data_IF_170183690390
#
_entry.id   IF_170183690390
#
_cell.length_a   1.000
_cell.length_b   1.000
_cell.length_c   1.000
_cell.angle_alpha   90.00
_cell.angle_beta   90.00
_cell.angle_gamma   90.00
#
_symmetry.space_group_name_H-M   'P 1'
#
loop_
_entity.id
_entity.type
_entity.pdbx_description
1 polymer ?
#
# COMPACT_ATOMS: atom_id res chain seq x y z
N UNK A 1 -3.11 -4.69 28.05
CA UNK A 1 -3.76 -4.20 26.79
C UNK A 1 -3.77 -4.90 26.01
N UNK A 2 -5.14 -5.26 25.15
CA UNK A 2 -4.79 -6.49 23.77
C UNK A 2 -4.88 -5.74 22.87
N UNK A 3 -4.50 -6.30 21.32
CA UNK A 3 -4.84 -5.41 20.21
C UNK A 3 -6.04 -5.59 20.06
N UNK A 4 -6.63 -4.06 19.69
CA UNK A 4 -8.32 -3.87 19.08
C UNK A 4 -8.74 -4.54 17.92
N UNK A 5 -7.80 -5.40 16.98
CA UNK A 5 -7.39 -6.63 15.94
C UNK A 5 -7.59 -8.00 15.85
N UNK A 6 -6.48 -8.22 16.60
CA UNK A 6 -6.19 -9.49 16.39
C UNK A 6 -6.02 -10.36 18.05
N UNK A 7 -6.36 -8.98 19.08
CA UNK A 7 -6.68 -9.69 20.44
C UNK A 7 -5.54 -10.00 21.08
N UNK A 8 -4.48 -10.24 20.59
CA UNK A 8 -2.77 -10.68 21.27
C UNK A 8 -2.51 -9.33 22.47
N UNK A 9 -1.80 -10.32 23.01
CA UNK A 9 -1.33 -9.02 23.86
C UNK A 9 -0.31 -7.96 23.48
N UNK A 10 -0.78 -7.04 23.90
CA UNK A 10 0.29 -5.29 23.63
C UNK A 10 1.91 -5.30 24.98
N UNK A 11 2.81 -5.55 23.94
CA UNK A 11 3.75 -4.71 24.82
C UNK A 11 3.72 -3.37 25.31
N UNK A 12 3.96 -3.07 26.41
CA UNK A 12 3.89 -1.43 27.08
C UNK A 12 4.63 -0.76 26.00
N UNK A 13 3.89 0.54 25.64
CA UNK A 13 4.45 1.44 25.41
C UNK A 13 4.51 1.28 23.39
N UNK A 14 4.20 -0.19 23.03
CA UNK A 14 4.23 -0.33 21.39
C UNK A 14 3.25 0.33 20.58
N UNK A 15 4.12 0.82 19.74
CA UNK A 15 3.31 1.51 18.59
C UNK A 15 2.59 0.66 17.05
N UNK A 16 2.71 -0.66 17.67
CA UNK A 16 2.69 -1.26 16.85
C UNK A 16 2.78 -3.06 17.65
N UNK A 17 1.43 -3.52 17.12
CA UNK A 17 1.32 -4.92 17.44
C UNK A 17 1.87 -5.79 17.21
N UNK A 18 3.04 -6.63 17.46
CA UNK A 18 3.98 -7.59 17.06
C UNK A 18 2.99 -8.97 16.56
N UNK A 19 1.55 -9.01 16.64
CA UNK A 19 1.38 -10.12 15.84
C UNK A 19 0.89 -9.93 14.66
N UNK A 20 0.29 -8.94 14.72
CA UNK A 20 -0.59 -8.16 13.13
C UNK A 20 -0.08 -7.04 12.71
N UNK A 21 0.98 -6.64 13.35
CA UNK A 21 1.72 -5.46 12.51
C UNK A 21 0.40 -4.39 12.20
N UNK A 22 -0.56 -4.11 13.12
CA UNK A 22 -1.61 -3.22 13.46
C UNK A 22 -1.33 -2.08 14.23
N UNK A 23 -1.05 -0.83 13.73
CA UNK A 23 -0.46 0.45 14.28
C UNK A 23 -1.15 0.56 15.75
N UNK A 24 -1.20 1.03 17.23
CA UNK A 24 -1.47 1.22 18.12
C UNK A 24 -0.94 3.02 18.20
N UNK A 25 -2.33 3.52 18.83
CA UNK A 25 -2.51 5.20 18.85
C UNK A 25 -3.07 5.86 17.47
N UNK A 26 -3.49 6.90 17.80
CA UNK A 26 -4.11 7.64 16.80
C UNK A 26 -3.40 8.01 15.24
N UNK A 27 -2.83 7.40 14.34
CA UNK A 27 -2.79 7.73 13.11
C UNK A 27 -3.66 8.52 12.33
N UNK A 28 -3.43 9.51 11.64
CA UNK A 28 -4.22 10.00 10.45
C UNK A 28 -3.89 9.02 9.20
N UNK A 29 -5.09 9.03 8.57
CA UNK A 29 -4.75 8.09 7.48
C UNK A 29 -3.51 9.75 6.13
N UNK A 30 -2.50 9.04 6.20
CA UNK A 30 -1.49 9.99 5.19
C UNK A 30 -2.28 10.13 4.02
N UNK A 31 -2.69 9.26 3.00
CA UNK A 31 -3.66 9.20 1.79
C UNK A 31 -4.46 7.89 1.58
N UNK A 32 -4.93 7.52 0.16
CA UNK A 32 -5.90 6.63 0.22
C UNK A 32 -5.04 5.24 0.26
N UNK A 33 -3.34 5.07 0.17
CA UNK A 33 -3.26 3.78 0.46
C UNK A 33 -2.97 3.69 1.98
N UNK A 34 -4.12 4.37 3.22
CA UNK A 34 -3.92 3.28 4.62
C UNK A 34 -5.94 3.48 4.70
N UNK A 35 -6.16 2.62 5.28
CA UNK A 35 -7.20 2.69 5.87
C UNK A 35 -8.01 3.39 6.74
N UNK A 36 -9.03 4.13 6.02
CA UNK A 36 -9.45 5.34 6.97
C UNK A 36 -10.00 4.91 8.52
N UNK A 37 -10.16 4.01 9.07
CA UNK A 37 -11.12 3.42 9.91
C UNK A 37 -9.52 2.88 11.07
N UNK A 38 -8.82 1.86 10.31
CA UNK A 38 -7.74 0.99 11.40
C UNK A 38 -6.36 1.68 10.83
N UNK A 39 -5.60 2.33 10.30
CA UNK A 39 -5.15 3.64 9.94
C UNK A 39 -3.67 2.68 9.35
N UNK A 40 -4.65 1.49 9.16
CA UNK A 40 -3.05 0.75 8.27
C UNK A 40 -3.21 0.84 6.42
N UNK A 41 -1.56 0.72 6.28
CA UNK A 41 -1.40 0.40 5.21
C UNK A 41 -2.07 -0.68 4.37
N UNK A 42 -2.40 -0.35 3.29
CA UNK A 42 -3.57 -1.29 2.62
C UNK A 42 -1.88 -2.05 1.37
N UNK A 43 -2.35 -3.19 1.73
CA UNK A 43 -1.35 -3.92 0.76
C UNK A 43 -2.15 -5.06 -0.47
N UNK A 44 -3.20 -4.91 -0.70
CA UNK A 44 -4.05 -5.11 -1.82
C UNK A 44 -4.84 -4.33 -2.01
N UNK A 45 -4.08 -3.54 -3.55
CA UNK A 45 -4.05 -2.13 -4.15
C UNK A 45 -6.13 -2.74 -4.38
N UNK A 46 -6.12 -3.72 -4.87
CA UNK A 46 -7.30 -3.73 -6.12
C UNK A 46 -8.54 -4.04 -5.05
N UNK A 47 -8.66 -4.60 -3.75
CA UNK A 47 -9.65 -4.94 -2.73
C UNK A 47 -9.82 -3.97 -2.63
N UNK A 48 -11.70 -3.91 -2.51
CA UNK A 48 -12.88 -2.64 -1.94
C UNK A 48 -12.80 -2.80 -1.11
N UNK A 49 -12.33 -3.24 0.02
CA UNK A 49 -12.48 -3.77 1.28
C UNK A 49 -11.03 -3.69 2.13
N UNK A 50 -10.70 -2.90 2.98
CA UNK A 50 -9.25 -3.17 4.10
C UNK A 50 -8.99 -5.09 4.31
N UNK A 51 -7.45 -5.14 3.87
CA UNK A 51 -7.21 -6.30 3.83
C UNK A 51 -6.70 -6.97 5.44
N UNK A 52 -7.29 -5.68 6.66
CA UNK A 52 -6.86 -6.51 7.91
C UNK A 52 -7.96 -6.17 8.92
N UNK A 53 -8.99 -4.84 8.63
CA UNK A 53 -10.25 -4.71 9.50
C UNK A 53 -11.18 -5.76 8.94
N UNK A 54 -11.13 -5.75 7.36
CA UNK A 54 -12.69 -5.88 6.94
C UNK A 54 -13.29 -5.41 5.78
N UNK A 55 -13.14 -3.76 6.88
CA UNK A 55 -14.07 -2.87 6.20
C UNK A 55 -13.97 -2.86 5.07
N UNK A 56 -15.47 -2.52 3.76
CA UNK A 56 -15.26 -1.45 2.29
C UNK A 56 -14.64 -0.10 3.00
N UNK A 57 -13.96 0.11 2.12
CA UNK A 57 -12.96 1.66 1.68
C UNK A 57 -14.07 2.34 1.45
N UNK A 58 -13.88 3.51 1.67
CA UNK A 58 -14.73 4.95 0.71
C UNK A 58 -14.27 4.38 -0.61
N UNK A 59 -16.05 4.88 -1.57
CA UNK A 59 -15.55 5.17 -3.28
C UNK A 59 -14.83 6.07 -3.70
N UNK A 60 -14.06 7.29 -2.97
CA UNK A 60 -12.89 7.45 -3.61
C UNK A 60 -11.32 7.09 -3.51
N UNK A 61 -11.45 6.09 -2.06
CA UNK A 61 -10.03 5.54 -1.78
C UNK A 61 -10.19 4.43 -2.72
N UNK A 62 -10.90 3.77 -3.11
CA UNK A 62 -11.50 2.88 -4.05
C UNK A 62 -11.10 3.26 -5.57
N UNK A 63 -11.21 4.46 -6.37
CA UNK A 63 -11.12 4.96 -7.78
C UNK A 63 -9.54 5.28 -7.40
N UNK A 64 -9.11 5.57 -6.32
CA UNK A 64 -7.70 6.23 -6.46
C UNK A 64 -6.95 4.72 -6.94
N UNK A 65 -6.73 3.93 -5.55
CA UNK A 65 -6.40 2.63 -5.51
C UNK A 65 -6.19 2.25 -7.24
N UNK A 66 -7.63 2.17 -8.09
CA UNK A 66 -7.60 1.58 -9.01
C UNK A 66 -7.10 2.32 -10.45
N UNK A 67 -6.86 3.82 -10.12
CA UNK A 67 -5.71 4.07 -11.01
C UNK A 67 -4.75 4.13 -10.65
N UNK A 68 -4.41 4.41 -9.67
CA UNK A 68 -2.83 3.86 -9.06
C UNK A 68 -2.62 2.57 -9.49
N UNK A 69 -2.97 1.18 -9.61
CA UNK A 69 -2.74 -0.18 -9.94
C UNK A 69 -3.02 0.14 -11.40
N UNK A 70 -3.54 0.74 -11.98
CA UNK A 70 -3.47 0.81 -13.30
C UNK A 70 -2.12 1.37 -14.05
N UNK A 71 -1.74 2.29 -13.48
CA UNK A 71 -0.26 3.13 -13.63
C UNK A 71 0.68 2.14 -13.59
N UNK A 72 0.58 1.45 -12.39
CA UNK A 72 1.25 0.53 -12.11
C UNK A 72 1.55 -0.48 -13.39
N UNK A 73 0.50 -1.40 -13.63
CA UNK A 73 0.26 -2.30 -14.89
C UNK A 73 1.08 -1.46 -16.03
N UNK A 74 0.50 -0.35 -16.53
CA UNK A 74 0.91 0.38 -17.65
C UNK A 74 2.01 0.44 -17.86
N UNK A 75 3.15 0.83 -16.72
CA UNK A 75 4.82 0.97 -16.43
C UNK A 75 5.23 -0.56 -16.37
N UNK A 76 4.68 -1.61 -16.07
CA UNK A 76 4.77 -2.79 -15.87
C UNK A 76 4.64 -3.73 -17.02
N UNK A 77 4.06 -3.35 -18.39
CA UNK A 77 4.04 -3.77 -19.27
C UNK A 77 4.51 -3.14 -20.44
N UNK A 78 5.43 -1.65 -19.68
CA UNK A 78 5.90 -1.26 -21.09
C UNK A 78 5.13 0.10 -21.93
N UNK A 79 3.98 0.19 -21.18
CA UNK A 79 3.20 1.37 -22.27
C UNK A 79 2.89 2.73 -21.56
N UNK A 80 3.54 2.77 -20.23
CA UNK A 80 4.00 3.98 -19.53
C UNK A 80 5.13 4.74 -20.69
N UNK A 81 5.28 6.11 -20.43
CA UNK A 81 5.94 6.96 -21.54
C UNK A 81 7.18 7.53 -19.79
N UNK A 82 8.52 8.26 -20.16
CA UNK A 82 9.63 8.16 -19.15
C UNK A 82 8.70 9.36 -17.77
N UNK A 83 8.18 10.27 -18.65
CA UNK A 83 7.79 11.07 -17.77
C UNK A 83 6.64 10.37 -16.94
N UNK A 84 5.61 9.65 -17.65
CA UNK A 84 4.85 9.13 -16.71
C UNK A 84 5.28 8.06 -15.41
N UNK A 85 6.44 7.99 -15.55
CA UNK A 85 7.21 6.57 -14.42
C UNK A 85 7.68 7.63 -13.05
N UNK A 86 8.56 8.98 -14.02
CA UNK A 86 8.91 9.85 -13.04
C UNK A 86 8.17 9.97 -12.34
N UNK A 87 6.73 10.82 -12.76
CA UNK A 87 5.92 10.82 -12.18
C UNK A 87 5.19 10.12 -10.98
N UNK A 88 5.31 8.84 -11.53
CA UNK A 88 4.60 7.73 -10.82
C UNK A 88 5.46 7.47 -9.32
N UNK A 89 7.00 7.64 -9.63
CA UNK A 89 8.01 7.45 -8.25
C UNK A 89 7.59 8.81 -7.72
N UNK A 90 7.62 10.44 -8.46
CA UNK A 90 7.38 11.30 -7.22
C UNK A 90 6.49 11.06 -6.48
N UNK A 91 5.22 11.02 -6.51
CA UNK A 91 4.42 10.22 -6.27
C UNK A 91 4.20 9.35 -4.99
N UNK A 92 4.86 8.11 -5.30
CA UNK A 92 5.36 6.99 -4.35
C UNK A 92 5.94 7.12 -3.08
N UNK A 93 5.26 6.96 -1.61
CA UNK A 93 6.25 6.63 -0.63
C UNK A 93 7.40 6.05 -0.68
N UNK A 94 8.46 5.75 -0.14
CA UNK A 94 9.42 5.08 0.01
C UNK A 94 9.70 3.71 0.32
N UNK A 95 8.47 3.03 0.07
CA UNK A 95 8.17 1.58 0.13
C UNK A 95 7.76 1.28 -1.35
N UNK A 96 6.95 1.91 -1.95
CA UNK A 96 6.34 1.61 -3.01
C UNK A 96 7.28 2.30 -4.47
N UNK A 97 8.41 3.13 -4.01
CA UNK A 97 9.16 3.11 -5.13
C UNK A 97 10.58 2.15 -5.14
N UNK A 98 10.88 1.51 -3.62
CA UNK A 98 11.80 0.20 -3.58
C UNK A 98 11.12 -0.40 -4.36
N UNK A 99 9.69 -0.82 -4.33
CA UNK A 99 8.71 -2.14 -5.15
C UNK A 99 9.02 -2.05 -6.60
N UNK A 100 8.50 -0.80 -6.80
CA UNK A 100 8.30 -0.31 -8.10
C UNK A 100 10.04 -0.89 -8.92
N UNK A 101 11.07 -0.02 -8.53
CA UNK A 101 12.35 -0.74 -8.55
C UNK A 101 12.37 -1.54 -8.70
N UNK A 102 12.37 -2.70 -8.11
CA UNK A 102 12.41 -4.19 -7.92
C UNK A 102 11.69 -4.92 -8.83
N UNK A 103 10.51 -4.26 -9.08
CA UNK A 103 10.10 -4.89 -10.72
C UNK A 103 10.35 -4.22 -11.76
N UNK A 104 10.85 -3.27 -11.80
CA UNK A 104 12.00 -2.93 -13.39
C UNK A 104 12.97 -3.64 -13.32
N UNK A 105 13.82 -4.04 -12.19
CA UNK A 105 14.70 -4.37 -12.15
C UNK A 105 14.64 -5.74 -12.47
N UNK A 106 13.28 -6.36 -12.32
CA UNK A 106 13.36 -7.67 -12.82
C UNK A 106 12.88 -8.10 -14.18
N UNK A 107 11.80 -6.82 -14.81
CA UNK A 107 11.66 -6.52 -15.96
C UNK A 107 12.69 -6.17 -17.24
N UNK A 108 14.21 -5.80 -17.07
CA UNK A 108 15.56 -5.83 -17.68
C UNK A 108 15.67 -7.20 -17.44
N UNK A 109 15.67 -7.83 -16.61
CA UNK A 109 16.50 -9.13 -16.62
C UNK A 109 15.18 -10.13 -17.56
N UNK A 110 14.24 -9.77 -17.92
CA UNK A 110 13.16 -10.69 -18.70
C UNK A 110 13.68 -10.26 -20.18
N UNK A 111 13.97 -9.02 -20.49
CA UNK A 111 13.89 -8.85 -22.07
C UNK A 111 15.76 -8.93 -22.19
N UNK A 112 16.50 -9.59 -21.42
CA UNK A 112 18.14 -9.82 -21.98
C UNK A 112 18.04 -11.11 -22.35
N UNK A 113 17.37 -11.91 -22.92
CA UNK A 113 17.30 -13.51 -23.21
C UNK A 113 16.83 -13.87 -25.09
#
# INVERSE_FOLDING_TARGET
MNCDYCHSALEKDAKKCANCGGALGEREPTDFRFCPFCKRRLLALGSPACNYCGRALPEDFVKAREALWQRINDVGAGHASDEEIEELERESDSAMRRALKSLFDLGDRKRGK
#
